data_IF_920472743131
#
_entry.id   IF_920472743131
#
_cell.length_a   1.000
_cell.length_b   1.000
_cell.length_c   1.000
_cell.angle_alpha   90.00
_cell.angle_beta   90.00
_cell.angle_gamma   90.00
#
_symmetry.space_group_name_H-M   'P 1'
#
loop_
_entity.id
_entity.type
_entity.pdbx_description
1 polymer ?
#
# COMPACT_ATOMS: atom_id res chain seq x y z
N UNK A 1 -32.81 15.36 19.61
CA UNK A 1 -31.77 14.23 19.87
C UNK A 1 -30.95 13.80 18.53
N UNK A 2 -32.03 13.67 17.12
CA UNK A 2 -31.06 13.09 16.20
C UNK A 2 -30.16 14.48 15.24
N UNK A 3 -29.98 15.53 15.74
CA UNK A 3 -28.92 16.10 15.04
C UNK A 3 -27.65 16.11 15.67
N UNK A 4 -27.68 15.90 17.24
CA UNK A 4 -26.30 15.74 17.78
C UNK A 4 -25.39 14.46 17.06
N UNK A 5 -26.27 13.31 17.16
CA UNK A 5 -25.92 11.96 16.77
C UNK A 5 -25.41 12.18 15.22
N UNK A 6 -26.08 12.73 13.85
CA UNK A 6 -25.90 13.02 12.88
C UNK A 6 -24.43 14.19 12.82
N UNK A 7 -24.60 15.27 13.38
CA UNK A 7 -23.01 16.39 13.08
C UNK A 7 -22.27 16.17 14.31
N UNK A 8 -22.18 15.71 15.22
CA UNK A 8 -21.00 14.91 16.38
C UNK A 8 -20.48 13.85 15.85
N UNK A 9 -21.44 12.54 16.30
CA UNK A 9 -20.83 11.88 16.52
C UNK A 9 -20.72 10.77 14.76
N UNK A 10 -21.29 10.94 14.18
CA UNK A 10 -21.31 10.48 12.54
C UNK A 10 -19.43 10.74 11.80
N UNK A 11 -19.33 12.67 12.17
CA UNK A 11 -18.09 13.23 11.78
C UNK A 11 -17.10 12.62 12.47
N UNK A 12 -17.28 12.64 13.24
CA UNK A 12 -16.11 12.36 14.69
C UNK A 12 -15.76 11.05 14.59
N UNK A 13 -16.81 9.68 14.40
CA UNK A 13 -16.38 8.30 13.93
C UNK A 13 -15.71 7.94 12.90
N UNK A 14 -15.96 8.71 11.35
CA UNK A 14 -15.13 8.64 10.45
C UNK A 14 -13.71 8.96 10.35
N UNK A 15 -13.49 10.34 11.03
CA UNK A 15 -12.49 10.54 11.59
C UNK A 15 -11.85 10.10 12.69
N UNK A 16 -12.20 9.15 13.18
CA UNK A 16 -11.49 7.79 14.38
C UNK A 16 -11.29 6.83 13.28
N UNK A 17 -12.14 6.73 12.57
CA UNK A 17 -11.64 5.64 11.74
C UNK A 17 -10.82 5.95 10.43
N UNK A 18 -10.81 6.52 10.02
CA UNK A 18 -9.84 7.19 8.61
C UNK A 18 -8.50 7.63 9.24
N UNK A 19 -8.56 7.93 11.18
CA UNK A 19 -6.82 7.97 11.07
C UNK A 19 -6.34 6.78 11.70
N UNK A 20 -7.59 5.41 12.04
CA UNK A 20 -7.00 4.24 12.49
C UNK A 20 -6.29 3.94 11.20
N UNK A 21 -7.30 4.03 10.10
CA UNK A 21 -6.97 2.80 8.88
C UNK A 21 -6.20 3.16 8.11
N UNK A 22 -5.46 4.40 8.80
CA UNK A 22 -4.58 5.21 7.88
C UNK A 22 -3.26 4.80 8.51
N UNK A 23 -3.44 5.25 9.69
CA UNK A 23 -2.03 4.49 10.95
C UNK A 23 -1.68 2.93 10.24
N UNK A 24 -2.90 2.26 10.26
CA UNK A 24 -2.88 0.44 9.85
C UNK A 24 -2.17 0.24 8.86
N UNK A 25 -2.79 0.97 7.66
CA UNK A 25 -2.43 0.99 6.19
C UNK A 25 -0.77 1.13 6.16
N UNK A 26 -0.64 2.62 6.84
CA UNK A 26 0.81 2.81 6.37
C UNK A 26 1.82 1.71 7.80
N UNK A 27 1.63 1.47 8.44
CA UNK A 27 2.25 0.33 9.44
C UNK A 27 2.44 -0.38 8.76
N UNK A 28 1.94 -1.11 8.19
CA UNK A 28 1.71 -2.73 7.21
C UNK A 28 2.65 -2.63 6.05
N UNK A 29 2.50 -1.39 5.40
CA UNK A 29 3.79 -1.16 4.33
C UNK A 29 5.26 -1.28 4.72
N UNK A 30 5.31 -1.16 6.46
CA UNK A 30 6.49 -1.23 6.77
C UNK A 30 6.86 -1.80 7.50
N UNK A 31 5.77 -3.27 7.18
CA UNK A 31 6.28 -4.28 7.86
C UNK A 31 7.17 -5.39 6.66
N UNK A 32 8.37 -6.07 7.57
CA UNK A 32 9.27 -6.69 6.65
C UNK A 32 8.96 -7.87 5.89
N UNK A 33 7.96 -8.20 6.11
CA UNK A 33 6.96 -9.19 4.75
C UNK A 33 6.47 -8.30 3.67
N UNK A 34 6.15 -7.00 3.97
CA UNK A 34 5.88 -6.30 2.73
C UNK A 34 6.85 -5.34 2.20
N UNK A 35 7.97 -5.29 2.69
CA UNK A 35 9.36 -4.92 2.18
C UNK A 35 10.00 -5.99 1.90
N UNK A 36 9.60 -7.06 1.87
CA UNK A 36 10.25 -8.27 1.40
C UNK A 36 10.06 -9.13 -0.07
N UNK A 37 9.34 -8.11 -0.62
CA UNK A 37 8.88 -8.75 -1.87
C UNK A 37 9.98 -7.86 -2.65
N UNK A 38 10.61 -9.08 -3.46
CA UNK A 38 12.07 -8.85 -4.24
C UNK A 38 10.70 -7.72 -5.48
N UNK A 39 12.15 -6.74 -5.56
CA UNK A 39 11.51 -6.31 -7.15
C UNK A 39 11.53 -7.15 -8.27
N UNK A 40 11.00 -6.88 -9.37
CA UNK A 40 10.93 -7.60 -10.64
C UNK A 40 12.23 -7.89 -10.86
N UNK A 41 12.73 -9.08 -10.47
CA UNK A 41 14.27 -9.09 -11.32
C UNK A 41 13.92 -10.24 -12.03
N UNK A 42 14.09 -9.79 -13.28
CA UNK A 42 13.47 -10.65 -14.42
C UNK A 42 13.80 -12.49 -14.64
N UNK A 43 13.00 -13.13 -14.11
CA UNK A 43 12.57 -14.54 -14.53
C UNK A 43 12.54 -14.79 -15.66
N UNK A 44 12.46 -14.08 -16.64
CA UNK A 44 11.86 -14.24 -17.80
C UNK A 44 13.46 -14.65 -18.54
N UNK A 45 13.37 -15.64 -19.17
CA UNK A 45 14.93 -15.97 -19.41
C UNK A 45 14.39 -15.03 -20.90
N UNK A 46 13.48 -14.51 -21.61
CA UNK A 46 13.72 -13.65 -22.87
C UNK A 46 13.86 -12.23 -22.46
N UNK A 47 13.92 -11.81 -21.16
CA UNK A 47 14.36 -10.42 -20.58
C UNK A 47 15.81 -10.55 -20.69
N UNK A 48 16.28 -11.76 -20.30
CA UNK A 48 17.78 -11.74 -20.29
C UNK A 48 18.47 -11.36 -21.78
N UNK A 49 17.83 -11.90 -22.51
CA UNK A 49 18.39 -11.73 -23.92
C UNK A 49 18.39 -10.57 -24.75
N UNK A 50 17.29 -9.85 -23.98
CA UNK A 50 17.17 -8.74 -24.89
C UNK A 50 18.24 -7.69 -24.51
N UNK A 51 18.89 -8.15 -23.03
CA UNK A 51 19.86 -7.10 -22.47
C UNK A 51 21.41 -7.62 -22.50
N UNK A 52 21.48 -8.74 -23.44
CA UNK A 52 22.94 -8.96 -24.06
C UNK A 52 22.94 -7.65 -25.19
N UNK A 53 25.05 -7.50 -25.00
CA UNK A 53 25.01 -6.52 -26.19
C UNK A 53 24.62 -7.31 -27.68
N UNK A 54 24.55 -6.75 -28.48
CA UNK A 54 23.65 -7.38 -29.92
C UNK A 54 25.25 -6.75 -30.73
N UNK A 55 26.21 -7.06 -30.30
CA UNK A 55 27.73 -6.72 -31.58
C UNK A 55 27.45 -8.18 -32.20
N UNK A 56 26.97 -8.07 -33.25
CA UNK A 56 27.64 -8.78 -34.58
C UNK A 56 27.43 -7.76 -35.59
#
# INVERSE_FOLDING_TARGET
MSAFVRQILIPFLILVVFLFTLVVVSARAFLPGDMAQPAPLGSDPSIALIQLPHWS
#
